data_IF_896502212651
#
_entry.id   IF_896502212651
#
_cell.length_a   1.000
_cell.length_b   1.000
_cell.length_c   1.000
_cell.angle_alpha   90.00
_cell.angle_beta   90.00
_cell.angle_gamma   90.00
#
_symmetry.space_group_name_H-M   'P 1'
#
loop_
_entity.id
_entity.type
_entity.pdbx_description
1 polymer ?
#
# COMPACT_ATOMS: atom_id res chain seq x y z
N UNK A 1 -18.44 -26.63 -14.32
CA UNK A 1 -17.69 -26.46 -15.51
C UNK A 1 -16.77 -25.00 -14.93
N UNK A 2 -16.23 -24.83 -14.30
CA UNK A 2 -15.17 -23.49 -13.86
C UNK A 2 -14.01 -23.86 -13.48
N UNK A 3 -13.16 -24.22 -14.09
CA UNK A 3 -11.71 -24.06 -13.94
C UNK A 3 -11.06 -22.67 -14.71
N UNK A 4 -11.45 -22.21 -13.74
CA UNK A 4 -10.29 -20.96 -13.89
C UNK A 4 -8.99 -21.07 -13.56
N UNK A 5 -8.00 -20.94 -14.78
CA UNK A 5 -6.74 -21.14 -14.51
C UNK A 5 -6.18 -20.14 -13.96
N UNK A 6 -5.70 -20.18 -12.67
CA UNK A 6 -5.00 -19.56 -12.06
C UNK A 6 -3.66 -19.58 -12.32
N UNK A 7 -2.84 -18.50 -12.14
CA UNK A 7 -1.53 -18.50 -12.85
C UNK A 7 -0.79 -19.01 -11.68
N UNK A 8 -0.17 -19.96 -11.87
CA UNK A 8 1.15 -20.64 -10.37
C UNK A 8 1.64 -19.61 -9.54
N UNK A 9 1.61 -18.37 -10.26
CA UNK A 9 2.24 -17.36 -9.01
C UNK A 9 0.94 -17.03 -8.35
N UNK A 10 -0.47 -17.14 -9.15
CA UNK A 10 -1.25 -16.20 -7.65
C UNK A 10 -1.53 -17.53 -7.15
N UNK A 11 -2.02 -18.62 -8.13
CA UNK A 11 -1.95 -19.76 -6.49
C UNK A 11 -0.84 -20.44 -5.37
N UNK A 12 0.06 -19.60 -5.47
CA UNK A 12 1.44 -19.90 -5.18
C UNK A 12 1.44 -18.69 -3.71
N UNK A 13 0.96 -17.64 -4.26
CA UNK A 13 0.81 -16.57 -3.22
C UNK A 13 -0.85 -17.13 -2.29
N UNK A 14 -1.71 -16.98 -2.82
CA UNK A 14 -2.88 -17.45 -2.35
C UNK A 14 -2.56 -18.93 -1.47
N UNK A 15 -1.36 -19.77 -1.60
CA UNK A 15 -1.42 -21.06 -0.68
C UNK A 15 -0.08 -20.48 0.45
N UNK A 16 0.51 -19.18 0.24
CA UNK A 16 1.65 -19.02 0.96
C UNK A 16 0.57 -17.96 2.14
N UNK A 17 0.05 -17.19 1.54
CA UNK A 17 -0.88 -16.39 2.58
C UNK A 17 -1.99 -16.65 3.51
N UNK A 18 -2.76 -17.97 3.24
CA UNK A 18 -3.86 -19.10 3.92
C UNK A 18 -3.49 -19.67 4.76
N UNK A 19 -2.26 -19.78 5.30
CA UNK A 19 -1.58 -20.89 6.02
C UNK A 19 -1.59 -20.29 7.22
N UNK A 20 -2.32 -19.28 7.87
CA UNK A 20 -2.15 -19.54 9.46
C UNK A 20 -3.82 -19.46 10.00
N UNK A 21 -5.43 -20.47 9.84
CA UNK A 21 -6.28 -20.36 11.09
C UNK A 21 -6.17 -21.66 11.25
N UNK A 22 -6.45 -22.57 12.14
CA UNK A 22 -6.95 -23.96 12.38
C UNK A 22 -7.06 -24.80 11.29
N UNK A 23 -6.37 -25.85 11.34
CA UNK A 23 -6.82 -26.91 10.66
C UNK A 23 -7.82 -27.39 11.60
N UNK A 24 -8.97 -27.92 10.85
CA UNK A 24 -10.16 -28.55 10.80
C UNK A 24 -10.90 -28.67 9.49
N UNK A 25 -11.05 -29.69 9.10
CA UNK A 25 -12.03 -30.38 7.81
C UNK A 25 -12.12 -29.84 7.29
N UNK A 26 -11.48 -29.63 5.24
CA UNK A 26 -12.44 -29.35 4.23
C UNK A 26 -12.77 -30.46 3.83
N UNK A 27 -13.96 -30.71 2.70
CA UNK A 27 -14.30 -31.70 2.41
C UNK A 27 -13.60 -32.33 0.79
N UNK A 28 -13.21 -33.83 1.03
CA UNK A 28 -13.64 -34.71 0.02
C UNK A 28 -13.60 -34.81 -1.36
N UNK A 29 -12.17 -33.95 -1.78
CA UNK A 29 -12.21 -34.40 -3.39
C UNK A 29 -10.23 -34.56 -3.98
N UNK A 30 -10.04 -34.56 -2.24
CA UNK A 30 -8.17 -35.06 -2.87
C UNK A 30 -8.14 -36.11 -2.16
N UNK A 31 -8.55 -37.30 -3.32
CA UNK A 31 -7.90 -38.87 -2.98
C UNK A 31 -8.03 -38.98 -4.43
N UNK A 32 -6.64 -39.11 -5.18
CA UNK A 32 -6.76 -39.83 -6.38
C UNK A 32 -5.70 -39.37 -7.26
N UNK A 33 -4.52 -39.44 -7.00
CA UNK A 33 -3.03 -39.72 -7.76
C UNK A 33 -2.22 -40.01 -7.10
N UNK A 34 -1.83 -41.10 -7.13
CA UNK A 34 -0.79 -41.53 -6.24
C UNK A 34 0.38 -41.83 -7.57
N UNK A 35 1.60 -40.97 -6.80
CA UNK A 35 3.30 -40.72 -7.22
C UNK A 35 3.22 -42.20 -8.30
N UNK A 36 3.78 -41.87 -9.38
CA UNK A 36 4.76 -43.00 -10.08
C UNK A 36 5.30 -41.95 -10.78
N UNK A 37 7.13 -42.09 -10.50
CA UNK A 37 7.94 -41.08 -11.31
C UNK A 37 8.13 -41.04 -12.39
N UNK A 38 8.33 -39.81 -13.27
CA UNK A 38 9.81 -39.64 -14.19
C UNK A 38 9.96 -38.13 -14.38
N UNK A 39 11.29 -37.88 -14.16
CA UNK A 39 11.51 -36.72 -14.45
C UNK A 39 11.52 -36.37 -16.42
N UNK A 40 11.35 -35.69 -16.98
CA UNK A 40 12.16 -35.29 -18.58
C UNK A 40 12.55 -33.78 -17.97
N UNK A 41 14.09 -33.83 -18.21
CA UNK A 41 14.78 -33.50 -19.20
C UNK A 41 14.53 -32.51 -20.35
N UNK A 42 14.30 -30.89 -20.71
CA UNK A 42 14.63 -30.55 -21.68
C UNK A 42 13.34 -30.69 -22.77
N UNK A 43 12.88 -29.10 -23.19
CA UNK A 43 13.34 -28.12 -24.58
C UNK A 43 12.50 -26.81 -24.12
N UNK A 44 13.36 -25.94 -23.95
CA UNK A 44 12.81 -24.33 -23.85
C UNK A 44 12.26 -24.51 -25.76
N UNK A 45 10.96 -24.91 -26.02
CA UNK A 45 10.39 -25.04 -27.50
C UNK A 45 9.36 -23.14 -26.73
N UNK A 46 9.66 -22.45 -27.55
CA UNK A 46 9.42 -21.00 -27.93
C UNK A 46 7.47 -21.20 -27.22
N UNK A 47 7.13 -21.02 -26.31
CA UNK A 47 5.74 -21.00 -25.93
C UNK A 47 4.89 -19.88 -27.08
N UNK A 48 4.91 -20.18 -28.16
CA UNK A 48 4.06 -19.46 -28.72
C UNK A 48 2.45 -19.60 -28.46
N UNK A 49 2.25 -18.20 -27.95
CA UNK A 49 0.90 -17.75 -28.23
C UNK A 49 -0.17 -18.64 -27.79
N UNK A 50 -0.40 -19.01 -26.66
CA UNK A 50 -2.12 -19.30 -25.83
C UNK A 50 -3.01 -18.30 -25.39
N UNK A 51 -3.52 -17.77 -26.70
CA UNK A 51 -4.66 -17.25 -27.01
C UNK A 51 -5.95 -17.96 -26.00
N UNK A 52 -6.21 -16.94 -24.30
CA UNK A 52 -7.67 -16.54 -24.39
C UNK A 52 -7.89 -15.36 -23.78
N UNK A 53 -7.64 -14.41 -24.08
CA UNK A 53 -8.28 -13.54 -23.76
C UNK A 53 -9.46 -13.27 -24.01
N UNK A 54 -10.42 -13.36 -23.21
CA UNK A 54 -11.71 -12.75 -23.33
C UNK A 54 -11.31 -11.56 -23.60
N UNK A 55 -12.15 -10.68 -25.19
CA UNK A 55 -11.83 -9.10 -25.25
C UNK A 55 -12.57 -8.19 -24.05
N UNK A 56 -11.75 -7.47 -23.22
CA UNK A 56 -11.48 -6.49 -22.30
C UNK A 56 -12.72 -5.85 -22.72
N UNK A 57 -13.48 -5.54 -22.42
CA UNK A 57 -14.62 -4.68 -22.96
C UNK A 57 -14.17 -3.29 -23.41
N UNK A 58 -14.13 -3.02 -24.27
CA UNK A 58 -13.68 -1.02 -24.76
C UNK A 58 -14.22 0.10 -23.36
N UNK A 59 -15.12 -0.63 -23.25
CA UNK A 59 -16.13 0.16 -21.62
C UNK A 59 -15.07 0.06 -20.43
N UNK A 60 -14.92 -1.25 -19.87
CA UNK A 60 -14.24 -1.61 -18.92
C UNK A 60 -12.52 -0.65 -18.86
N UNK A 61 -11.97 -0.78 -20.38
CA UNK A 61 -10.88 -0.27 -20.60
C UNK A 61 -10.63 1.23 -19.88
N UNK A 62 -12.21 1.94 -20.50
CA UNK A 62 -11.89 3.30 -20.11
C UNK A 62 -12.37 3.71 -18.78
N UNK A 63 -12.91 2.71 -17.90
CA UNK A 63 -13.26 2.90 -16.42
C UNK A 63 -11.93 2.26 -15.88
N UNK A 64 -11.04 1.32 -16.37
CA UNK A 64 -9.66 1.06 -15.67
C UNK A 64 -8.42 2.24 -15.41
N UNK A 65 -8.78 3.22 -17.12
CA UNK A 65 -7.70 4.47 -17.32
C UNK A 65 -8.65 5.45 -16.63
N UNK A 66 -9.67 5.51 -15.82
CA UNK A 66 -10.28 6.78 -15.04
C UNK A 66 -10.00 6.39 -13.18
N UNK A 67 -9.86 4.96 -12.93
CA UNK A 67 -9.50 4.53 -11.91
C UNK A 67 -7.96 4.60 -11.84
N UNK A 68 -7.21 4.67 -12.81
CA UNK A 68 -5.66 4.86 -12.84
C UNK A 68 -5.52 6.50 -12.66
N UNK A 69 -6.32 7.18 -13.34
CA UNK A 69 -6.74 8.49 -12.99
C UNK A 69 -6.68 8.88 -11.39
N UNK A 70 -7.71 8.75 -10.65
CA UNK A 70 -7.77 8.11 -9.12
C UNK A 70 -6.63 7.62 -8.97
N UNK A 71 -5.84 6.82 -8.95
CA UNK A 71 -5.19 6.26 -8.22
C UNK A 71 -3.98 7.22 -8.15
N UNK A 72 -3.60 7.79 -9.25
CA UNK A 72 -2.42 8.85 -9.08
C UNK A 72 -2.49 9.55 -8.57
N UNK A 73 -4.05 10.47 -8.55
CA UNK A 73 -4.12 11.46 -7.94
C UNK A 73 -4.59 11.27 -5.84
N UNK A 74 -4.57 10.05 -5.76
CA UNK A 74 -4.68 9.34 -4.76
C UNK A 74 -2.91 10.07 -4.37
N UNK A 75 -2.26 9.53 -4.82
CA UNK A 75 -0.53 9.18 -4.61
C UNK A 75 0.00 10.89 -4.04
N UNK A 76 -0.33 11.49 -4.99
CA UNK A 76 -0.12 13.19 -5.42
C UNK A 76 -0.92 13.90 -3.93
N UNK A 77 -1.89 13.32 -3.38
CA UNK A 77 -2.30 14.26 -2.59
C UNK A 77 -1.71 13.40 -0.88
N UNK A 78 -1.76 12.01 -0.94
CA UNK A 78 -0.71 11.12 0.04
C UNK A 78 0.89 11.47 0.21
N UNK A 79 1.35 12.42 -1.07
CA UNK A 79 2.76 13.04 -1.14
C UNK A 79 2.34 14.37 -0.09
N UNK A 80 1.49 14.92 -0.32
CA UNK A 80 0.89 16.49 0.39
C UNK A 80 0.34 15.89 1.57
N UNK A 81 0.58 14.57 2.15
CA UNK A 81 -0.45 14.36 3.45
C UNK A 81 -1.46 14.64 3.51
N UNK A 82 -2.07 14.91 2.84
CA UNK A 82 -4.05 14.81 2.47
C UNK A 82 -4.63 13.37 2.92
N UNK A 83 -4.10 12.69 3.96
CA UNK A 83 -3.98 10.88 4.30
C UNK A 83 -6.04 10.48 3.38
N UNK A 84 -6.89 11.15 4.29
CA UNK A 84 -7.98 11.34 4.14
C UNK A 84 -8.88 11.49 2.14
N UNK A 85 -8.33 12.46 2.01
CA UNK A 85 -8.83 12.67 0.61
C UNK A 85 -7.63 11.65 -0.25
N UNK A 86 -6.86 11.57 0.24
CA UNK A 86 -5.87 10.13 -0.54
C UNK A 86 -6.81 9.12 -0.43
N UNK A 87 -6.92 8.50 0.47
CA UNK A 87 -7.64 7.68 0.93
C UNK A 87 -8.84 7.36 -0.03
N UNK A 88 -9.63 8.51 -0.41
CA UNK A 88 -11.26 8.59 -1.13
C UNK A 88 -10.61 8.57 -2.10
N UNK A 89 -9.71 8.65 -3.11
CA UNK A 89 -9.47 8.50 -4.26
C UNK A 89 -8.85 7.21 -4.93
N UNK A 90 -8.38 6.35 -4.10
CA UNK A 90 -8.11 5.00 -4.11
C UNK A 90 -9.94 4.03 -4.02
N UNK A 91 -10.42 4.30 -2.78
CA UNK A 91 -11.55 3.75 -2.93
C UNK A 91 -12.52 4.00 -3.59
N UNK A 92 -12.38 5.18 -4.38
CA UNK A 92 -13.03 5.90 -5.73
C UNK A 92 -12.98 4.99 -7.12
N UNK A 93 -11.26 4.52 -7.09
CA UNK A 93 -10.48 3.91 -8.37
C UNK A 93 -11.47 2.33 -8.25
N UNK A 94 -11.74 1.63 -6.99
CA UNK A 94 -11.84 0.48 -6.41
C UNK A 94 -13.25 0.42 -7.08
N UNK A 95 -14.04 1.00 -6.95
CA UNK A 95 -15.59 1.87 -6.90
C UNK A 95 -15.61 1.21 -8.10
N UNK A 96 -15.09 1.96 -9.34
CA UNK A 96 -15.23 2.33 -11.12
C UNK A 96 -14.84 0.82 -11.37
N UNK A 97 -14.06 0.23 -10.96
CA UNK A 97 -13.64 -0.76 -11.43
C UNK A 97 -14.61 -2.07 -11.06
N UNK A 98 -14.94 -2.18 -9.95
CA UNK A 98 -16.19 -3.17 -9.10
C UNK A 98 -17.11 -3.08 -10.28
N UNK A 99 -18.10 -2.05 -10.38
CA UNK A 99 -19.13 -1.56 -10.94
C UNK A 99 -19.18 -1.66 -12.50
N UNK A 100 -17.87 -1.56 -12.93
CA UNK A 100 -16.87 -1.76 -14.82
C UNK A 100 -17.45 -3.35 -14.74
N UNK A 101 -16.79 -3.44 -13.73
CA UNK A 101 -16.39 -5.30 -13.72
C UNK A 101 -18.06 -6.17 -13.79
N UNK A 102 -18.78 -5.63 -12.93
CA UNK A 102 -20.22 -6.12 -12.89
C UNK A 102 -20.78 -5.79 -13.78
N UNK A 103 -20.32 -4.77 -14.67
CA UNK A 103 -21.52 -4.18 -15.61
C UNK A 103 -21.13 -5.34 -17.37
N UNK A 104 -20.29 -5.88 -16.99
CA UNK A 104 -19.59 -6.65 -17.96
C UNK A 104 -20.06 -8.01 -17.88
N UNK A 105 -20.44 -8.59 -16.19
CA UNK A 105 -20.71 -10.21 -15.86
C UNK A 105 -22.11 -10.30 -15.61
N UNK A 106 -22.52 -9.33 -15.36
CA UNK A 106 -24.12 -9.02 -15.15
C UNK A 106 -24.86 -9.69 -13.91
N UNK A 107 -23.73 -9.08 -12.80
CA UNK A 107 -23.57 -9.63 -11.36
C UNK A 107 -23.50 -8.62 -10.35
N UNK A 108 -23.51 -8.46 -9.13
CA UNK A 108 -22.96 -7.53 -8.36
C UNK A 108 -22.03 -8.03 -7.65
N UNK A 109 -20.83 -9.17 -8.28
CA UNK A 109 -20.06 -9.80 -6.98
C UNK A 109 -19.32 -8.70 -6.66
N UNK A 110 -18.47 -7.95 -7.75
CA UNK A 110 -17.46 -7.04 -6.99
C UNK A 110 -17.59 -6.08 -5.74
N UNK A 111 -18.81 -5.34 -6.85
CA UNK A 111 -19.57 -4.15 -5.99
C UNK A 111 -19.75 -5.00 -3.97
N UNK A 112 -20.24 -5.95 -4.27
CA UNK A 112 -20.65 -6.60 -2.93
C UNK A 112 -19.57 -6.65 -1.99
N UNK A 113 -18.57 -7.45 -2.74
CA UNK A 113 -16.88 -7.53 -2.37
C UNK A 113 -16.04 -6.51 -2.16
N UNK A 114 -16.64 -5.17 -2.46
CA UNK A 114 -15.63 -4.18 -2.46
C UNK A 114 -16.75 -4.11 -1.03
N UNK A 115 -17.51 -3.52 -0.82
CA UNK A 115 -18.39 -3.21 0.29
C UNK A 115 -18.12 -4.46 1.37
N UNK A 116 -18.22 -5.37 1.30
CA UNK A 116 -17.83 -6.22 2.96
C UNK A 116 -16.34 -6.19 2.95
N UNK A 117 -15.50 -6.13 2.02
CA UNK A 117 -14.33 -5.90 2.16
C UNK A 117 -14.00 -5.04 3.18
N UNK A 118 -14.09 -3.61 2.63
CA UNK A 118 -14.03 -2.64 3.47
C UNK A 118 -14.26 -1.99 5.06
N UNK A 119 -15.74 -3.16 4.78
CA UNK A 119 -16.49 -2.67 6.15
C UNK A 119 -15.69 -3.87 7.24
N UNK A 120 -15.17 -4.91 7.00
CA UNK A 120 -14.42 -5.93 7.50
C UNK A 120 -13.08 -5.55 7.79
N UNK A 121 -12.16 -5.00 7.41
CA UNK A 121 -11.07 -3.54 7.80
C UNK A 121 -11.49 -2.94 9.05
N UNK A 122 -13.29 -2.31 8.63
CA UNK A 122 -13.54 -1.04 9.96
C UNK A 122 -13.61 -2.08 10.89
N UNK A 123 -14.61 -3.36 11.24
CA UNK A 123 -15.29 -3.78 11.98
C UNK A 123 -13.85 -4.28 12.82
N UNK A 124 -12.58 -4.65 11.87
CA UNK A 124 -11.21 -5.14 12.62
C UNK A 124 -10.87 -4.67 13.65
N UNK A 125 -11.09 -3.15 13.90
CA UNK A 125 -10.39 -2.20 14.82
C UNK A 125 -11.58 -2.50 16.05
N UNK A 126 -12.61 -2.98 16.02
CA UNK A 126 -13.21 -3.08 17.72
C UNK A 126 -12.56 -4.40 18.00
N UNK A 127 -11.34 -5.33 17.87
CA UNK A 127 -10.58 -6.01 18.46
C UNK A 127 -9.74 -5.61 19.02
N UNK A 128 -9.09 -3.94 18.47
CA UNK A 128 -7.71 -3.45 19.37
C UNK A 128 -8.39 -2.90 20.37
N UNK A 129 -7.70 -3.09 21.82
CA UNK A 129 -7.98 -2.54 22.81
C UNK A 129 -7.75 -0.86 22.47
N UNK A 130 -8.50 -0.29 23.29
CA UNK A 130 -8.09 1.18 23.28
C UNK A 130 -8.25 2.19 24.98
N UNK A 131 -6.60 2.71 24.90
CA UNK A 131 -6.53 3.18 26.32
C UNK A 131 -5.84 2.15 26.95
N UNK A 132 -6.32 2.25 28.20
CA UNK A 132 -6.04 1.50 29.33
C UNK A 132 -6.78 -0.32 29.37
N UNK A 133 -7.91 -0.31 28.60
CA UNK A 133 -8.47 -1.62 28.29
C UNK A 133 -7.60 -2.79 27.98
N UNK A 134 -7.68 -3.96 28.99
CA UNK A 134 -7.06 -5.03 28.63
C UNK A 134 -7.89 -5.78 27.24
N UNK A 135 -6.71 -7.01 26.79
CA UNK A 135 -7.79 -7.47 25.88
C UNK A 135 -8.48 -8.41 26.41
N UNK A 136 -7.92 -9.18 27.72
CA UNK A 136 -9.61 -9.51 28.54
C UNK A 136 -10.52 -9.76 28.57
N UNK A 137 -11.02 -8.21 28.37
CA UNK A 137 -11.95 -7.27 29.04
C UNK A 137 -13.33 -7.11 28.07
N UNK A 138 -12.51 -7.40 26.71
CA UNK A 138 -13.25 -7.39 25.51
C UNK A 138 -14.32 -8.64 25.30
N UNK A 139 -15.53 -8.43 25.20
CA UNK A 139 -16.82 -9.21 24.74
C UNK A 139 -16.66 -9.75 23.91
N UNK A 140 -16.21 -10.41 22.90
CA UNK A 140 -15.83 -11.21 21.54
C UNK A 140 -17.40 -11.30 21.18
N UNK A 141 -18.09 -12.08 21.91
CA UNK A 141 -19.25 -12.36 21.48
C UNK A 141 -20.15 -11.06 21.17
N UNK A 142 -20.35 -10.31 21.78
CA UNK A 142 -20.94 -9.10 22.03
C UNK A 142 -20.65 -8.22 20.50
N UNK A 143 -19.35 -8.16 20.36
CA UNK A 143 -18.59 -7.76 19.22
C UNK A 143 -18.74 -8.16 17.92
N UNK A 144 -18.98 -9.48 17.28
CA UNK A 144 -19.14 -10.64 16.82
C UNK A 144 -20.51 -10.48 15.90
N UNK A 145 -21.52 -10.35 17.28
CA UNK A 145 -22.53 -10.41 17.50
C UNK A 145 -23.26 -9.00 16.36
N UNK A 146 -22.48 -7.98 16.56
CA UNK A 146 -22.78 -6.29 16.62
C UNK A 146 -22.64 -5.74 14.44
N UNK A 147 -21.53 -7.14 14.56
CA UNK A 147 -20.76 -6.89 13.14
C UNK A 147 -21.50 -7.65 12.08
N UNK A 148 -21.35 -7.09 10.96
CA UNK A 148 -22.32 -7.32 9.35
C UNK A 148 -21.15 -8.48 8.04
N UNK A 149 -19.91 -8.38 8.91
CA UNK A 149 -18.93 -9.61 8.07
C UNK A 149 -19.39 -10.88 8.33
N UNK A 150 -19.46 -11.94 7.40
CA UNK A 150 -19.82 -13.16 7.88
C UNK A 150 -18.49 -13.67 7.98
N UNK A 151 -17.63 -13.42 8.96
CA UNK A 151 -15.97 -14.15 9.24
C UNK A 151 -16.55 -15.44 10.44
N UNK A 152 -17.54 -15.02 11.19
CA UNK A 152 -18.20 -15.71 12.43
C UNK A 152 -19.43 -15.76 12.54
N UNK A 153 -19.74 -17.13 12.36
CA UNK A 153 -21.47 -17.09 12.26
C UNK A 153 -21.84 -17.89 13.78
N UNK A 154 -23.25 -17.07 14.54
CA UNK A 154 -23.47 -17.30 15.56
C UNK A 154 -23.98 -18.97 16.03
N UNK A 155 -23.62 -19.38 15.16
CA UNK A 155 -23.60 -21.37 15.77
C UNK A 155 -22.69 -22.04 15.44
N UNK A 156 -21.59 -20.98 14.68
CA UNK A 156 -20.01 -21.86 14.82
C UNK A 156 -19.01 -21.13 16.37
N UNK A 157 -17.66 -21.50 15.95
CA UNK A 157 -17.19 -21.13 17.14
C UNK A 157 -16.67 -19.92 17.16
N UNK A 158 -16.81 -19.19 17.86
CA UNK A 158 -16.59 -18.06 17.90
C UNK A 158 -14.70 -17.60 18.54
N UNK A 159 -14.13 -16.70 17.97
CA UNK A 159 -12.78 -16.40 18.30
C UNK A 159 -12.15 -16.89 19.77
N UNK A 160 -11.32 -17.47 19.69
CA UNK A 160 -10.99 -17.65 21.31
C UNK A 160 -10.17 -16.37 21.51
N UNK A 161 -9.47 -15.38 20.97
CA UNK A 161 -8.92 -14.38 21.09
C UNK A 161 -9.30 -13.22 20.20
N UNK A 162 -8.67 -12.07 20.76
CA UNK A 162 -9.25 -10.96 19.86
C UNK A 162 -8.56 -10.29 18.69
N UNK A 163 -6.81 -10.81 18.72
CA UNK A 163 -5.67 -11.21 17.58
C UNK A 163 -6.35 -11.99 16.90
N UNK A 164 -6.86 -13.60 17.34
CA UNK A 164 -7.54 -14.50 16.27
C UNK A 164 -8.68 -13.86 15.21
N UNK A 165 -9.59 -12.73 15.88
CA UNK A 165 -10.73 -12.47 15.54
C UNK A 165 -10.59 -11.40 14.29
N UNK A 166 -9.53 -10.41 14.79
CA UNK A 166 -8.61 -9.37 14.13
C UNK A 166 -8.05 -9.51 12.86
N UNK A 167 -7.57 -10.95 13.19
CA UNK A 167 -6.36 -11.57 11.87
C UNK A 167 -7.26 -12.53 11.16
N UNK A 168 -8.68 -13.02 11.15
CA UNK A 168 -9.61 -13.53 10.28
C UNK A 168 -10.52 -12.42 9.63
N UNK A 169 -10.57 -11.24 10.24
CA UNK A 169 -11.82 -10.03 9.03
C UNK A 169 -10.42 -9.25 8.80
N UNK A 170 -9.05 -9.64 8.87
CA UNK A 170 -8.12 -8.65 7.71
C UNK A 170 -8.04 -9.80 6.37
N UNK A 171 -7.68 -11.63 6.97
CA UNK A 171 -7.71 -12.25 5.98
C UNK A 171 -8.91 -12.07 5.11
N UNK A 172 -10.58 -12.35 5.39
CA UNK A 172 -11.27 -11.97 4.63
C UNK A 172 -11.46 -10.82 4.21
N UNK A 173 -11.32 -9.69 4.59
CA UNK A 173 -10.91 -8.15 4.07
C UNK A 173 -10.18 -8.43 2.77
N UNK A 174 -8.82 -8.88 2.85
CA UNK A 174 -7.68 -9.12 1.61
C UNK A 174 -8.31 -9.92 0.31
N UNK A 175 -9.11 -10.99 0.80
CA UNK A 175 -9.89 -11.50 0.05
C UNK A 175 -10.95 -11.02 -0.80
N UNK A 176 -12.04 -10.68 -0.10
CA UNK A 176 -12.95 -9.92 -0.75
C UNK A 176 -12.55 -8.36 -1.27
N UNK A 177 -11.52 -7.79 -0.97
CA UNK A 177 -11.25 -6.40 -1.73
C UNK A 177 -10.39 -6.62 -3.26
N UNK A 178 -9.66 -8.11 -3.19
CA UNK A 178 -8.78 -8.58 -4.03
C UNK A 178 -9.91 -9.40 -5.35
N UNK A 179 -11.03 -9.63 -4.94
CA UNK A 179 -12.22 -10.03 -5.45
C UNK A 179 -12.69 -8.58 -6.23
N UNK A 180 -12.69 -8.20 -5.32
CA UNK A 180 -13.97 -6.34 -5.44
C UNK A 180 -12.54 -5.96 -6.91
N UNK A 181 -11.48 -6.00 -6.92
CA UNK A 181 -10.64 -5.56 -7.92
C UNK A 181 -10.41 -6.24 -8.74
N UNK A 182 -10.84 -7.45 -8.72
CA UNK A 182 -10.91 -8.53 -10.42
C UNK A 182 -9.37 -8.68 -11.30
N UNK A 183 -8.74 -8.49 -11.91
CA UNK A 183 -7.52 -8.40 -12.46
C UNK A 183 -6.86 -7.94 -13.18
N UNK A 184 -7.45 -6.16 -12.52
CA UNK A 184 -7.00 -4.96 -13.06
C UNK A 184 -6.34 -4.58 -12.41
N UNK A 185 -4.60 -4.06 -13.01
CA UNK A 185 -3.68 -3.39 -12.64
C UNK A 185 -3.95 -1.89 -11.87
N UNK A 186 -5.01 -1.44 -12.20
CA UNK A 186 -5.14 -0.20 -11.87
C UNK A 186 -5.79 -0.64 -10.16
N UNK A 187 -6.68 -1.20 -9.83
CA UNK A 187 -7.41 -1.84 -8.59
C UNK A 187 -5.90 -2.54 -7.75
N UNK A 188 -5.06 -3.58 -8.15
CA UNK A 188 -4.02 -3.20 -7.67
C UNK A 188 -2.89 -2.21 -7.18
N UNK A 189 -3.00 -1.13 -8.18
CA UNK A 189 -1.99 -0.02 -7.56
C UNK A 189 -3.17 1.18 -6.25
N UNK A 190 -4.27 0.86 -6.62
CA UNK A 190 -5.27 1.59 -5.57
C UNK A 190 -5.04 0.51 -3.91
N UNK A 191 -4.73 -0.72 -4.09
CA UNK A 191 -4.57 -1.16 -2.95
C UNK A 191 -3.31 -1.39 -2.34
N UNK A 192 -2.92 -1.44 -2.89
CA UNK A 192 -1.14 -0.71 -2.68
C UNK A 192 -0.92 0.85 -2.11
N UNK A 193 -1.55 1.71 -2.84
CA UNK A 193 -1.66 2.70 -2.64
C UNK A 193 -2.38 2.76 -0.95
N UNK A 194 -3.74 2.62 -0.51
CA UNK A 194 -4.56 2.04 0.43
C UNK A 194 -3.34 1.33 1.92
N UNK A 195 -2.40 0.14 1.54
CA UNK A 195 -1.97 -0.19 2.31
C UNK A 195 -0.33 0.77 2.83
N UNK A 196 0.41 2.17 1.33
CA UNK A 196 0.99 2.69 1.90
C UNK A 196 0.51 4.01 2.98
N UNK A 197 -1.01 4.22 2.87
CA UNK A 197 -1.20 4.90 3.62
C UNK A 197 -1.41 4.75 5.21
N UNK A 198 -2.08 3.52 5.54
CA UNK A 198 -1.71 2.59 6.67
C UNK A 198 -0.57 2.11 7.17
N UNK A 199 0.62 2.01 6.64
CA UNK A 199 1.79 2.03 6.85
C UNK A 199 2.36 3.93 7.29
N UNK A 200 1.80 4.55 6.55
CA UNK A 200 2.49 5.79 6.93
C UNK A 200 1.44 6.93 7.98
N UNK A 201 0.51 6.27 7.91
CA UNK A 201 0.17 6.60 8.77
C UNK A 201 -0.08 5.83 10.76
N UNK A 202 0.33 5.05 10.51
CA UNK A 202 1.08 3.83 11.80
C UNK A 202 2.32 4.71 12.54
N UNK A 203 2.68 6.04 11.88
CA UNK A 203 3.97 6.56 12.74
C UNK A 203 2.89 7.75 13.10
N UNK A 204 1.47 7.59 13.35
CA UNK A 204 0.52 8.32 14.27
C UNK A 204 0.86 8.14 16.18
N UNK A 205 0.86 8.86 16.57
CA UNK A 205 0.53 7.89 18.53
C UNK A 205 -0.58 7.13 19.01
N UNK A 206 -1.79 7.66 17.83
CA UNK A 206 -2.98 7.13 18.57
C UNK A 206 -3.79 6.04 17.25
N UNK A 207 -2.93 6.03 16.65
CA UNK A 207 -3.31 4.12 16.10
C UNK A 207 -2.29 3.09 16.68
N UNK A 208 -2.62 2.14 16.99
CA UNK A 208 -2.32 0.76 17.69
C UNK A 208 -1.35 0.27 16.26
N UNK A 209 0.07 1.02 16.37
CA UNK A 209 1.30 0.73 15.47
C UNK A 209 1.07 -0.86 14.96
N UNK A 210 0.59 -1.66 15.69
CA UNK A 210 0.57 -3.22 14.96
C UNK A 210 -0.07 -3.03 14.05
N UNK A 211 -1.51 -2.71 14.73
CA UNK A 211 -3.29 -3.23 13.95
C UNK A 211 -3.00 -2.18 12.66
N UNK A 212 -2.30 -0.77 12.44
CA UNK A 212 -2.12 -0.28 11.24
C UNK A 212 -1.21 -0.57 10.19
N UNK A 213 -0.16 -1.38 10.97
CA UNK A 213 0.88 -2.58 10.00
C UNK A 213 0.06 -3.69 9.76
N UNK A 214 -0.94 -4.66 10.19
CA UNK A 214 -1.44 -5.47 9.96
C UNK A 214 -2.46 -5.70 8.80
N UNK A 215 -3.06 -3.75 8.97
CA UNK A 215 -4.07 -3.83 7.59
C UNK A 215 -3.19 -3.15 6.48
N UNK A 216 -2.27 -2.52 7.12
CA UNK A 216 -1.21 -2.70 5.49
C UNK A 216 -0.50 -3.86 4.79
N UNK A 217 -0.45 -4.82 5.92
CA UNK A 217 0.30 -5.90 5.10
C UNK A 217 -1.55 -6.60 4.30
N UNK A 218 -2.36 -6.59 4.89
CA UNK A 218 -3.52 -7.21 4.05
C UNK A 218 -3.74 -5.98 2.54
N UNK A 219 -3.80 -5.11 2.20
CA UNK A 219 -3.33 -4.20 1.30
C UNK A 219 -2.39 -4.90 0.32
N UNK A 220 -1.22 -4.87 1.46
CA UNK A 220 -0.52 -5.70 -0.16
C UNK A 220 -0.73 -6.67 -0.42
N UNK A 221 -1.39 -7.86 0.24
CA UNK A 221 -1.51 -9.25 0.05
C UNK A 221 -2.79 -8.81 -1.10
N UNK A 222 -3.79 -7.96 -0.83
CA UNK A 222 -4.71 -7.98 -2.06
C UNK A 222 -4.43 -7.36 -2.88
N UNK A 223 -3.05 -6.92 -3.29
CA UNK A 223 -2.86 -5.99 -4.01
C UNK A 223 -1.71 -6.78 -5.09
N UNK A 224 -1.35 -8.15 -4.42
CA UNK A 224 -0.35 -9.12 -5.23
C UNK A 224 -1.39 -10.01 -5.36
N UNK A 225 -2.32 -10.50 -4.50
CA UNK A 225 -3.87 -11.19 -5.23
C UNK A 225 -3.93 -10.84 -6.73
N UNK A 226 -4.36 -9.27 -6.93
CA UNK A 226 -4.50 -8.64 -8.16
C UNK A 226 -4.01 -8.76 -9.08
N UNK A 227 -2.34 -8.58 -8.97
CA UNK A 227 -1.44 -8.34 -9.78
C UNK A 227 -0.28 -8.77 -9.45
N UNK A 228 -0.27 -10.41 -9.78
CA UNK A 228 1.79 -10.55 -8.62
C UNK A 228 2.41 -9.75 -9.27
N UNK A 229 2.44 -9.30 -10.46
CA UNK A 229 3.69 -8.20 -11.12
C UNK A 229 3.62 -7.30 -10.53
N UNK A 230 3.06 -6.98 -9.30
CA UNK A 230 3.28 -5.71 -8.79
C UNK A 230 4.33 -5.79 -7.73
N UNK A 231 5.50 -5.44 -8.42
CA UNK A 231 6.63 -5.64 -7.49
C UNK A 231 6.76 -4.00 -6.61
N UNK A 232 5.94 -3.17 -6.82
CA UNK A 232 5.76 -2.09 -5.87
C UNK A 232 4.88 -3.08 -4.28
N UNK A 233 4.10 -3.46 -4.21
CA UNK A 233 3.48 -3.72 -3.18
C UNK A 233 3.92 -5.27 -2.35
N UNK A 234 5.02 -5.64 -3.27
CA UNK A 234 5.63 -6.85 -2.84
C UNK A 234 6.68 -6.19 -2.43
N UNK A 235 7.77 -5.19 -2.81
CA UNK A 235 8.55 -5.06 -1.71
C UNK A 235 7.97 -4.09 -0.31
N UNK A 236 7.08 -3.60 -0.67
CA UNK A 236 6.49 -3.30 1.02
C UNK A 236 6.17 -3.78 1.96
N UNK A 237 5.83 -5.22 1.25
CA UNK A 237 4.99 -6.14 2.10
C UNK A 237 6.40 -6.80 2.99
N UNK A 238 7.34 -7.22 1.79
CA UNK A 238 8.76 -8.01 1.91
C UNK A 238 9.21 -7.42 3.23
N UNK A 239 9.22 -6.01 3.04
CA UNK A 239 10.08 -4.47 4.43
C UNK A 239 9.14 -4.66 5.84
N UNK A 240 7.77 -5.02 5.54
CA UNK A 240 7.19 -4.84 6.32
C UNK A 240 6.96 -6.50 7.58
N UNK A 241 6.94 -7.70 6.60
CA UNK A 241 7.28 -8.95 7.33
C UNK A 241 8.65 -8.91 8.04
N UNK A 242 9.81 -8.38 7.26
CA UNK A 242 10.67 -8.36 8.01
C UNK A 242 10.97 -7.28 9.01
N UNK A 243 10.54 -6.50 9.18
CA UNK A 243 10.30 -5.30 10.77
C UNK A 243 9.32 -6.22 11.77
N UNK A 244 8.77 -7.72 11.20
CA UNK A 244 8.19 -7.93 12.06
C UNK A 244 8.57 -9.21 12.41
N UNK A 245 10.00 -9.66 12.05
CA UNK A 245 11.27 -10.91 12.57
C UNK A 245 10.51 -12.53 11.45
N UNK A 246 9.41 -11.64 10.36
CA UNK A 246 9.00 -12.65 9.43
C UNK A 246 9.75 -13.05 8.40
N UNK A 247 10.92 -13.30 8.81
CA UNK A 247 12.25 -13.20 8.01
C UNK A 247 11.86 -14.55 6.82
N UNK A 248 11.45 -15.54 6.93
CA UNK A 248 11.13 -16.69 5.75
C UNK A 248 9.99 -16.41 4.85
N UNK A 249 9.13 -15.53 5.59
CA UNK A 249 7.88 -14.85 4.56
C UNK A 249 8.84 -13.94 3.81
N UNK A 250 9.52 -12.60 4.46
CA UNK A 250 10.09 -11.92 3.82
C UNK A 250 10.70 -12.17 2.73
N UNK A 251 11.65 -13.35 3.20
CA UNK A 251 12.25 -14.10 2.00
C UNK A 251 11.80 -14.25 0.65
N UNK A 252 10.75 -15.09 1.01
CA UNK A 252 9.89 -15.95 -0.43
C UNK A 252 9.32 -14.27 -1.01
N UNK A 253 8.73 -13.45 -0.47
CA UNK A 253 7.86 -12.14 -1.09
C UNK A 253 8.96 -11.41 -1.84
N UNK A 254 10.51 -11.58 -1.35
CA UNK A 254 11.80 -10.36 -1.73
C UNK A 254 12.12 -11.23 -3.06
N UNK A 255 12.42 -12.46 -3.04
CA UNK A 255 12.81 -13.08 -3.89
C UNK A 255 11.71 -13.06 -5.17
N UNK A 256 10.52 -12.99 -5.34
CA UNK A 256 9.66 -13.03 -6.15
C UNK A 256 9.60 -11.46 -6.80
N UNK A 257 9.40 -10.33 -5.67
CA UNK A 257 9.99 -9.07 -5.95
C UNK A 257 11.17 -8.70 -7.03
N UNK A 258 12.45 -9.59 -6.75
CA UNK A 258 13.40 -9.25 -7.24
C UNK A 258 13.82 -10.24 -8.90
N UNK A 259 13.19 -10.99 -8.89
CA UNK A 259 12.51 -11.64 -10.08
C UNK A 259 11.65 -11.02 -11.29
N UNK A 260 10.83 -10.07 -10.90
CA UNK A 260 9.91 -9.18 -11.71
C UNK A 260 10.61 -8.10 -11.94
N UNK A 261 11.11 -7.47 -10.87
CA UNK A 261 12.01 -5.94 -10.96
C UNK A 261 13.16 -6.09 -10.84
N UNK A 262 13.81 -5.47 -12.07
CA UNK A 262 15.22 -5.16 -12.09
C UNK A 262 15.85 -3.55 -10.92
N UNK A 263 15.41 -3.56 -9.89
CA UNK A 263 15.49 -2.84 -8.83
C UNK A 263 16.55 -2.98 -8.14
N UNK A 264 17.50 -1.94 -7.59
CA UNK A 264 18.61 -2.23 -6.56
C UNK A 264 17.84 -1.97 -5.19
N UNK A 265 17.05 -1.12 -5.18
CA UNK A 265 16.23 -1.15 -3.66
C UNK A 265 15.85 -2.83 -3.07
N UNK A 266 15.18 -3.68 -4.34
CA UNK A 266 13.92 -4.80 -4.41
C UNK A 266 15.84 -6.25 -3.63
N UNK A 267 16.90 -6.06 -4.26
CA UNK A 267 18.16 -6.80 -4.19
C UNK A 267 18.45 -6.41 -2.81
N UNK A 268 18.76 -5.12 -2.44
CA UNK A 268 19.58 -4.92 -1.36
C UNK A 268 18.83 -5.20 -0.13
N UNK A 269 17.07 -4.89 -0.36
CA UNK A 269 15.87 -5.31 1.32
C UNK A 269 16.09 -7.17 1.21
N UNK A 270 16.42 -7.27 -0.29
CA UNK A 270 16.50 -9.50 -0.42
C UNK A 270 17.81 -9.68 0.58
N UNK A 271 19.24 -8.82 0.33
CA UNK A 271 20.29 -9.10 0.52
C UNK A 271 20.12 -8.81 2.05
N UNK A 272 19.46 -8.11 3.02
CA UNK A 272 19.43 -7.78 4.27
C UNK A 272 18.82 -8.75 5.02
N UNK A 273 17.65 -9.37 4.38
CA UNK A 273 16.71 -10.45 4.82
C UNK A 273 17.60 -11.61 4.87
N UNK A 274 18.17 -11.57 3.77
CA UNK A 274 19.48 -13.46 3.88
C UNK A 274 20.44 -13.34 5.30
N UNK A 275 20.94 -11.65 5.73
CA UNK A 275 21.72 -11.42 6.26
C UNK A 275 21.09 -12.46 7.63
N UNK A 276 19.66 -11.56 7.82
CA UNK A 276 18.80 -11.98 8.93
C UNK A 276 18.92 -13.32 9.35
N UNK A 277 18.87 -14.03 7.62
CA UNK A 277 18.32 -15.70 8.23
C UNK A 277 19.77 -16.34 8.19
N UNK A 278 21.00 -15.75 7.82
CA UNK A 278 22.37 -16.36 8.48
C UNK A 278 23.38 -17.00 7.13
N UNK A 279 22.17 -16.56 5.74
CA UNK A 279 22.26 -16.98 4.99
C UNK A 279 23.85 -16.11 3.66
N UNK A 280 24.82 -16.20 4.49
CA UNK A 280 25.83 -14.92 4.52
C UNK A 280 25.85 -14.83 2.92
N UNK A 281 26.37 -15.99 2.20
CA UNK A 281 26.69 -16.01 0.77
C UNK A 281 25.45 -15.84 -0.27
N UNK A 282 24.03 -15.83 0.19
CA UNK A 282 23.18 -15.46 -0.86
C UNK A 282 22.55 -13.77 -0.74
N UNK A 283 23.34 -13.19 0.99
CA UNK A 283 23.12 -11.69 0.87
C UNK A 283 24.24 -11.09 0.24
N UNK A 284 25.72 -11.89 0.44
CA UNK A 284 26.70 -10.92 -0.23
C UNK A 284 26.13 -11.28 -2.08
N UNK A 285 25.38 -12.26 -2.35
CA UNK A 285 25.60 -11.90 -4.13
C UNK A 285 24.49 -11.20 -4.21
N UNK A 286 23.23 -11.14 -3.48
CA UNK A 286 21.95 -10.07 -3.78
C UNK A 286 22.58 -8.58 -3.94
N UNK A 287 23.68 -8.56 -2.63
CA UNK A 287 23.67 -6.60 -2.33
C UNK A 287 24.65 -6.29 -3.84
N UNK A 288 25.75 -7.52 -4.69
CA UNK A 288 26.36 -7.47 -5.57
C UNK A 288 25.30 -7.07 -6.66
N UNK A 289 24.66 -7.58 -6.43
CA UNK A 289 23.61 -7.27 -7.97
C UNK A 289 22.77 -6.11 -8.09
N UNK A 290 22.68 -5.97 -6.25
CA UNK A 290 21.82 -4.45 -6.08
C UNK A 290 22.86 -3.31 -6.44
N UNK A 291 23.95 -2.92 -6.05
CA UNK A 291 25.42 -2.43 -7.05
C UNK A 291 25.31 -2.55 -8.47
N UNK A 292 25.21 -3.14 -9.00
CA UNK A 292 25.30 -3.40 -10.32
C UNK A 292 24.06 -3.13 -10.94
N UNK A 293 23.26 -2.81 -10.58
CA UNK A 293 22.07 -2.65 -11.05
C UNK A 293 21.62 -1.13 -11.18
N UNK A 294 22.53 -0.82 -9.61
CA UNK A 294 22.24 0.64 -9.27
C UNK A 294 23.46 1.95 -10.15
N UNK A 295 24.71 0.72 -10.31
CA UNK A 295 25.49 1.65 -11.39
C UNK A 295 25.51 1.52 -12.78
N UNK A 296 24.06 0.89 -13.02
CA UNK A 296 23.64 0.61 -14.59
C UNK A 296 21.82 2.14 -14.86
N UNK A 297 22.09 2.06 -13.65
CA UNK A 297 20.71 3.52 -13.44
C UNK A 297 21.30 4.66 -12.80
N UNK A 298 21.88 5.68 -13.83
CA UNK A 298 22.61 6.43 -13.09
C UNK A 298 21.67 7.44 -12.93
N UNK A 299 20.38 7.59 -12.77
CA UNK A 299 19.54 8.30 -12.48
C UNK A 299 19.35 8.02 -10.39
N UNK A 300 20.23 7.17 -10.25
CA UNK A 300 19.77 7.05 -8.64
C UNK A 300 21.17 6.98 -8.03
N UNK A 301 22.44 7.42 -9.13
CA UNK A 301 23.41 8.46 -8.32
C UNK A 301 23.72 9.46 -8.58
N UNK A 302 23.29 10.32 -9.29
CA UNK A 302 22.71 11.56 -9.23
C UNK A 302 21.61 11.91 -8.71
N UNK A 303 21.13 11.13 -7.95
CA UNK A 303 20.57 11.70 -6.60
C UNK A 303 21.30 12.04 -5.57
N UNK A 304 22.44 10.90 -5.54
CA UNK A 304 23.18 11.14 -4.11
C UNK A 304 24.69 12.53 -4.61
N UNK A 305 24.86 12.11 -5.85
CA UNK A 305 25.59 13.68 -6.73
C UNK A 305 24.79 14.58 -7.23
N UNK A 306 23.97 15.09 -6.77
CA UNK A 306 23.57 16.54 -7.13
C UNK A 306 24.87 17.08 -7.74
N UNK A 307 24.71 17.68 -9.25
CA UNK A 307 25.65 17.84 -10.11
C UNK A 307 26.45 18.53 -9.00
N UNK A 308 28.00 18.07 -9.09
CA UNK A 308 29.08 18.87 -8.50
C UNK A 308 29.44 20.17 -8.92
N UNK A 309 28.71 21.09 -8.38
CA UNK A 309 28.56 22.72 -8.42
C UNK A 309 29.89 22.12 -7.18
N UNK A 310 31.17 22.36 -6.99
CA UNK A 310 31.81 22.59 -6.07
C UNK A 310 31.92 23.54 -5.18
N UNK A 311 31.14 23.24 -4.18
CA UNK A 311 30.37 23.64 -2.89
C UNK A 311 31.44 23.95 -2.03
N UNK A 312 32.53 25.06 -2.56
CA UNK A 312 33.64 25.19 -1.67
C UNK A 312 33.12 25.95 -0.22
N UNK A 313 33.25 25.54 0.79
CA UNK A 313 33.22 26.59 2.21
C UNK A 313 33.91 27.36 2.17
N UNK A 314 33.60 28.60 1.90
CA UNK A 314 34.42 29.81 1.85
C UNK A 314 34.44 30.51 3.75
N UNK A 315 35.93 30.74 4.34
CA UNK A 315 35.77 31.45 5.74
C UNK A 315 35.07 32.99 5.80
N UNK A 316 34.12 33.00 6.46
CA UNK A 316 33.32 34.59 6.72
C UNK A 316 33.94 35.64 6.29
N UNK A 317 35.36 35.79 6.22
CA UNK A 317 36.23 36.91 5.88
C UNK A 317 36.34 37.18 4.88
N UNK A 318 36.29 36.65 3.76
CA UNK A 318 36.05 36.22 2.68
C UNK A 318 35.07 36.65 1.54
N UNK A 319 33.51 36.67 2.22
CA UNK A 319 32.37 37.03 2.00
C UNK A 319 32.39 38.39 2.35
N UNK A 320 33.00 39.07 3.18
CA UNK A 320 32.76 40.71 3.45
C UNK A 320 33.92 41.52 2.99
N UNK A 321 34.42 40.81 1.89
CA UNK A 321 35.67 41.41 1.08
C UNK A 321 35.16 41.44 -0.03
N UNK A 322 34.25 40.71 -0.38
CA UNK A 322 33.70 40.62 -2.11
C UNK A 322 32.48 41.93 -2.09
N UNK A 323 32.27 42.40 -0.91
CA UNK A 323 31.42 43.58 -1.30
C UNK A 323 32.09 45.14 -1.35
N UNK A 324 33.36 44.84 -1.42
CA UNK A 324 33.93 46.26 -1.41
C UNK A 324 35.24 46.94 -2.62
N UNK A 325 35.06 46.58 -3.39
CA UNK A 325 36.05 46.86 -4.61
C UNK A 325 35.43 46.61 -5.94
N UNK A 326 35.12 48.65 -6.04
CA UNK A 326 35.13 48.80 -7.39
C UNK A 326 34.46 48.11 -8.71
N UNK A 327 33.62 49.14 -9.32
CA UNK A 327 33.04 50.13 -9.33
C UNK A 327 31.78 51.08 -10.36
N UNK A 328 31.17 51.93 -10.42
CA UNK A 328 31.03 53.22 -11.16
C UNK A 328 29.81 52.71 -12.48
N UNK A 329 29.06 52.77 -12.02
CA UNK A 329 28.25 54.15 -13.19
C UNK A 329 26.96 54.96 -12.56
N UNK A 330 26.84 56.36 -12.88
CA UNK A 330 26.11 57.31 -12.31
C UNK A 330 24.83 57.10 -12.17
N UNK A 331 24.31 57.28 -11.66
CA UNK A 331 22.46 57.69 -10.81
C UNK A 331 22.58 59.12 -10.23
N UNK A 332 22.75 59.84 -10.05
CA UNK A 332 22.63 61.18 -9.32
C UNK A 332 21.30 61.29 -8.81
N UNK A 333 20.59 60.29 -7.92
CA UNK A 333 19.31 60.97 -6.81
C UNK A 333 19.55 62.17 -5.96
N UNK A 334 19.03 63.16 -6.03
CA UNK A 334 19.13 64.12 -4.99
C UNK A 334 18.24 64.09 -3.73
N UNK A 335 19.25 64.53 -2.81
CA UNK A 335 18.79 64.14 -0.97
C UNK A 335 16.64 64.96 -0.84
N UNK A 336 16.22 64.77 -0.39
CA UNK A 336 14.62 65.12 0.08
C UNK A 336 14.70 64.38 1.60
N UNK A 337 14.81 65.23 2.50
CA UNK A 337 14.73 65.13 3.87
C UNK A 337 13.54 64.49 4.47
N UNK A 338 13.29 63.75 5.38
CA UNK A 338 12.12 63.22 6.24
C UNK A 338 11.39 64.72 6.62
N UNK A 339 10.06 63.78 7.15
CA UNK A 339 8.57 64.08 8.05
C UNK A 339 7.84 63.21 7.48
N UNK A 340 6.85 63.54 9.04
CA UNK A 340 6.69 62.13 9.45
C UNK A 340 4.64 62.18 9.12
N UNK A 341 3.98 61.32 9.13
CA UNK A 341 2.59 60.88 8.97
C UNK A 341 1.77 61.79 9.79
N UNK A 342 0.42 61.76 9.09
CA UNK A 342 -1.22 62.09 10.59
C UNK A 342 -1.67 60.83 10.14
N UNK A 343 -2.58 60.47 11.50
CA UNK A 343 -3.34 59.55 11.82
C UNK A 343 -4.54 60.79 11.45
N UNK A 344 -6.05 60.55 11.33
CA UNK A 344 -6.79 59.60 12.09
C UNK A 344 -7.78 58.80 10.96
N UNK A 345 -8.69 57.74 11.80
CA UNK A 345 -9.51 57.73 12.64
C UNK A 345 -10.57 56.77 11.96
N UNK A 346 -10.55 55.77 13.17
CA UNK A 346 -11.67 55.91 14.42
C UNK A 346 -13.46 55.13 13.72
N UNK A 347 -13.47 54.17 13.65
CA UNK A 347 -14.58 53.39 13.97
C UNK A 347 -14.95 51.53 14.34
N UNK A 348 -15.37 51.97 15.29
CA UNK A 348 -15.57 51.01 16.58
C UNK A 348 -16.91 50.05 16.25
N UNK A 349 -16.72 48.56 16.39
CA UNK A 349 -17.69 47.85 16.96
C UNK A 349 -18.94 47.38 16.54
N UNK A 350 -18.94 46.24 16.28
CA UNK A 350 -19.99 45.56 16.80
C UNK A 350 -20.09 43.34 16.77
N UNK A 351 -19.65 43.08 17.91
CA UNK A 351 -20.30 41.88 17.51
C UNK A 351 -21.80 41.60 18.16
N UNK A 352 -22.49 40.80 17.50
CA UNK A 352 -23.30 39.86 17.76
C UNK A 352 -23.85 38.50 17.42
N UNK A 353 -23.40 38.26 18.61
CA UNK A 353 -24.14 36.41 18.96
C UNK A 353 -25.83 36.41 18.70
N UNK A 354 -26.45 35.93 18.03
CA UNK A 354 -27.94 35.04 18.12
C UNK A 354 -28.23 34.34 17.49
N UNK A 355 -28.88 33.08 17.71
CA UNK A 355 -29.68 31.97 17.46
C UNK A 355 -29.72 31.21 18.81
N UNK A 356 -30.59 30.54 19.27
CA UNK A 356 -31.91 30.13 18.71
C UNK A 356 -33.36 30.85 18.98
N UNK A 357 -34.34 31.13 18.40
CA UNK A 357 -35.54 30.40 18.87
C UNK A 357 -36.67 29.36 18.18
N UNK A 358 -36.98 28.46 18.76
CA UNK A 358 -38.03 27.12 18.47
C UNK A 358 -39.33 28.19 19.04
N UNK A 359 -40.57 27.77 18.25
CA UNK A 359 -41.96 27.74 18.36
C UNK A 359 -43.05 28.01 17.31
N UNK A 360 -43.69 27.30 16.58
CA UNK A 360 -44.87 25.92 17.00
C UNK A 360 -44.78 25.11 16.22
#
# INVERSE_FOLDING_TARGET
MTDRFCSPAALWLAAAFMGSVVATSWPGWARGAETTGDEPSGRWGVLSAVAITGQRSRQLELIARQADRHTRRGFELAGRKAFYAARAQFVLALRLLSQGLDAERQDPVHTKALAVGLRAIQEADDFVPIGSQLEADLDLAAIVRGHQTPVFSAEGSLPVTPMEAFAAYLSFAQEQLAEAAGDEVAGSMALYGLGKLHTTMAGSPYAGIQAAQSKAMAFYQASLLVDPSNYLAANELGVLLARNDRYLEARRVLEHCAAISRSATAWHNLAVVYQRLGLEQLARRAEQRARRVAATNPKVAAGRTGTAVDVRWVPFTLFSQAGSGAGGRDTSVATGKHQPAPSPGGRTARSRWAAPETRN
#
